data_IF_756360833288
#
_entry.id   IF_756360833288
#
_cell.length_a   1.000
_cell.length_b   1.000
_cell.length_c   1.000
_cell.angle_alpha   90.00
_cell.angle_beta   90.00
_cell.angle_gamma   90.00
#
_symmetry.space_group_name_H-M   'P 1'
#
loop_
_entity.id
_entity.type
_entity.pdbx_description
1 polymer ?
#
# COMPACT_ATOMS: atom_id res chain seq x y z
N UNK A 1 5.37 27.06 9.32
CA UNK A 1 6.82 27.24 10.60
C UNK A 1 7.71 27.02 9.97
N UNK A 2 8.71 27.93 10.38
CA UNK A 2 10.00 28.19 9.87
C UNK A 2 11.04 28.41 11.33
N UNK A 3 11.79 26.65 11.30
CA UNK A 3 12.56 26.77 12.49
C UNK A 3 14.14 27.38 12.18
N UNK A 4 14.49 28.03 13.21
CA UNK A 4 15.92 28.76 13.14
C UNK A 4 16.84 27.92 14.58
N UNK A 5 17.84 27.47 13.95
CA UNK A 5 18.99 26.57 14.85
C UNK A 5 19.95 27.38 14.84
N UNK A 6 20.62 26.77 15.99
CA UNK A 6 21.89 27.30 16.43
C UNK A 6 23.14 26.98 15.16
N UNK A 7 23.65 27.83 15.53
CA UNK A 7 24.59 28.32 14.20
C UNK A 7 25.92 26.77 14.61
N UNK A 8 25.76 25.96 15.32
CA UNK A 8 26.46 24.97 16.28
C UNK A 8 26.18 23.65 15.49
N UNK A 9 24.89 23.85 14.78
CA UNK A 9 24.05 22.33 14.95
C UNK A 9 23.91 22.05 13.26
N UNK A 10 24.65 20.79 13.12
CA UNK A 10 24.61 20.29 11.53
C UNK A 10 22.98 20.13 10.89
N UNK A 11 23.02 20.20 10.08
CA UNK A 11 22.16 20.13 8.84
C UNK A 11 21.21 18.50 8.90
N UNK A 12 21.56 17.26 9.57
CA UNK A 12 21.28 16.39 9.65
C UNK A 12 20.21 16.02 11.41
N UNK A 13 21.56 17.11 12.09
CA UNK A 13 21.34 16.81 13.73
C UNK A 13 19.81 17.64 13.56
N UNK A 14 19.90 19.22 12.98
CA UNK A 14 19.22 19.89 12.66
C UNK A 14 17.33 19.50 12.24
N UNK A 15 17.48 18.65 11.24
CA UNK A 15 16.49 18.11 10.55
C UNK A 15 15.86 16.72 12.06
N UNK A 16 16.91 16.47 12.26
CA UNK A 16 15.80 15.24 13.47
C UNK A 16 15.83 15.75 15.00
N UNK A 17 16.24 16.99 15.31
CA UNK A 17 15.57 18.01 16.18
C UNK A 17 14.00 18.69 16.01
N UNK A 18 13.99 19.43 14.34
CA UNK A 18 13.16 19.84 14.24
C UNK A 18 11.70 18.49 13.88
N UNK A 19 11.84 17.58 13.74
CA UNK A 19 11.25 16.43 13.08
C UNK A 19 10.42 15.75 14.92
N UNK A 20 11.42 16.13 15.22
CA UNK A 20 11.14 14.95 16.89
C UNK A 20 10.32 16.31 18.03
N UNK A 21 10.26 17.65 17.24
CA UNK A 21 9.86 18.71 18.04
C UNK A 21 8.10 19.25 17.20
N UNK A 22 8.64 18.80 16.15
CA UNK A 22 7.21 18.75 15.19
C UNK A 22 5.86 17.62 15.34
N UNK A 23 6.88 16.19 15.69
CA UNK A 23 6.40 15.28 16.68
C UNK A 23 5.32 14.82 17.82
N UNK A 24 6.16 15.41 18.56
CA UNK A 24 6.09 15.89 20.11
C UNK A 24 4.89 16.81 19.89
N UNK A 25 4.92 18.29 19.16
CA UNK A 25 3.86 19.05 19.11
C UNK A 25 2.27 18.63 18.35
N UNK A 26 2.66 17.60 17.65
CA UNK A 26 1.36 16.91 17.18
C UNK A 26 0.73 15.78 18.54
N UNK A 27 1.17 14.80 18.92
CA UNK A 27 0.61 14.63 19.94
C UNK A 27 -0.29 14.92 20.87
N UNK A 28 -1.23 14.74 21.04
CA UNK A 28 -2.47 15.90 22.02
C UNK A 28 -2.42 17.78 21.23
N UNK A 29 -2.82 17.33 20.03
CA UNK A 29 -2.73 18.69 19.86
C UNK A 29 -3.76 19.78 20.06
N UNK A 30 -3.21 21.22 20.36
CA UNK A 30 -4.32 21.70 21.36
C UNK A 30 -5.07 22.52 20.50
N UNK A 31 -6.31 22.59 20.99
CA UNK A 31 -7.70 22.83 20.00
C UNK A 31 -7.79 24.27 20.25
N UNK A 32 -6.88 25.34 20.58
CA UNK A 32 -6.74 26.59 20.68
C UNK A 32 -5.18 27.61 20.43
N UNK A 33 -5.20 28.25 19.46
CA UNK A 33 -4.11 29.22 19.26
C UNK A 33 -2.98 29.36 20.55
N UNK A 34 -3.70 29.53 21.55
CA UNK A 34 -3.59 30.27 23.04
C UNK A 34 -2.50 29.02 23.78
N UNK A 35 -2.98 27.90 23.86
CA UNK A 35 -2.73 26.60 24.18
C UNK A 35 -1.93 25.53 23.24
N UNK A 36 -1.68 26.41 22.24
CA UNK A 36 -0.88 25.89 21.09
C UNK A 36 0.51 26.74 21.32
N UNK A 37 0.64 28.25 21.02
CA UNK A 37 1.90 28.71 21.81
C UNK A 37 2.13 28.69 22.54
N UNK A 38 1.44 28.50 23.72
CA UNK A 38 1.76 28.04 25.16
C UNK A 38 2.80 26.79 24.90
N UNK A 39 2.50 25.75 24.48
CA UNK A 39 3.34 24.45 24.22
C UNK A 39 4.70 24.17 23.40
N UNK A 40 4.18 25.37 22.15
CA UNK A 40 5.48 25.49 21.72
C UNK A 40 6.64 26.20 22.15
N UNK A 41 6.24 27.39 23.11
CA UNK A 41 7.30 28.32 23.67
C UNK A 41 7.39 26.77 24.84
N UNK A 42 7.23 25.98 25.47
CA UNK A 42 7.66 25.19 26.81
C UNK A 42 8.10 24.15 26.19
N UNK A 43 7.97 23.66 25.19
CA UNK A 43 9.04 22.49 24.37
C UNK A 43 10.21 23.13 23.82
N UNK A 44 10.34 24.64 22.83
CA UNK A 44 11.70 25.06 23.45
C UNK A 44 12.36 25.26 24.57
N UNK A 45 11.72 25.76 25.56
CA UNK A 45 12.19 25.78 26.87
C UNK A 45 13.17 25.05 27.25
N UNK A 46 12.38 23.50 27.44
CA UNK A 46 12.15 22.22 28.34
C UNK A 46 12.97 21.27 27.62
N UNK A 47 12.48 21.01 26.07
CA UNK A 47 12.96 20.11 25.31
C UNK A 47 13.88 20.18 24.51
N UNK A 48 13.94 21.16 23.93
CA UNK A 48 14.61 21.56 22.48
C UNK A 48 15.09 23.13 22.46
N UNK A 49 16.44 22.70 23.04
CA UNK A 49 16.99 24.27 23.56
C UNK A 49 17.68 24.54 22.32
N UNK A 50 18.14 24.06 21.37
CA UNK A 50 18.92 23.76 20.18
C UNK A 50 17.77 24.89 18.83
N UNK A 51 16.67 24.98 18.83
CA UNK A 51 15.77 25.63 18.16
C UNK A 51 15.35 27.17 19.09
N UNK A 52 16.04 27.99 18.22
CA UNK A 52 16.49 29.49 18.79
C UNK A 52 15.28 30.31 18.62
N UNK A 53 14.62 30.15 16.96
CA UNK A 53 13.49 30.48 16.96
C UNK A 53 12.86 29.73 15.84
N UNK A 54 11.43 30.16 16.20
CA UNK A 54 10.16 29.41 15.08
C UNK A 54 9.39 30.75 14.72
N UNK A 55 9.40 30.88 13.87
CA UNK A 55 8.80 31.76 12.97
C UNK A 55 7.25 31.10 12.09
N UNK A 56 5.84 31.28 13.16
CA UNK A 56 4.95 30.85 12.91
C UNK A 56 3.68 32.05 12.18
N UNK A 57 3.16 31.89 11.07
CA UNK A 57 2.62 32.66 10.29
C UNK A 57 0.97 32.05 10.62
N UNK A 58 0.25 32.60 11.09
CA UNK A 58 -1.27 32.69 11.30
C UNK A 58 -2.45 33.33 10.24
N UNK A 59 -2.57 32.19 9.55
CA UNK A 59 -4.21 33.03 9.01
C UNK A 59 -5.32 32.60 9.66
N UNK A 60 -6.04 33.75 10.17
CA UNK A 60 -7.46 33.63 10.61
C UNK A 60 -8.31 33.72 9.29
N UNK A 61 -8.80 32.64 9.50
CA UNK A 61 -9.77 32.34 8.16
C UNK A 61 -11.18 32.66 9.20
N UNK A 62 -11.65 33.72 7.64
CA UNK A 62 -12.88 33.96 8.40
C UNK A 62 -14.35 33.24 8.37
N UNK A 63 -15.30 33.55 9.76
CA UNK A 63 -16.51 32.06 9.36
C UNK A 63 -16.71 31.84 8.11
N UNK A 64 -16.69 32.72 7.09
CA UNK A 64 -17.12 32.47 5.50
C UNK A 64 -16.40 32.05 4.86
N UNK A 65 -15.11 31.53 4.85
CA UNK A 65 -14.15 30.85 4.57
C UNK A 65 -14.24 29.43 5.11
N UNK A 66 -15.22 28.19 4.57
CA UNK A 66 -15.06 27.02 5.04
C UNK A 66 -13.96 26.37 4.40
N UNK A 67 -12.80 26.29 4.96
CA UNK A 67 -11.74 25.71 4.95
C UNK A 67 -12.39 24.18 4.95
N UNK A 68 -12.23 23.24 4.02
CA UNK A 68 -12.81 21.42 4.02
C UNK A 68 -11.53 21.11 4.96
N UNK A 69 -11.48 20.98 6.13
CA UNK A 69 -10.68 19.36 6.98
C UNK A 69 -10.89 18.28 6.59
N UNK A 70 -9.98 17.66 6.00
CA UNK A 70 -10.58 16.21 5.66
C UNK A 70 -11.32 15.48 6.58
N UNK A 71 -12.23 14.65 6.52
CA UNK A 71 -12.51 13.89 7.55
C UNK A 71 -12.23 12.79 8.29
N UNK A 72 -11.13 13.23 9.66
CA UNK A 72 -10.51 12.31 10.21
C UNK A 72 -11.20 10.66 10.13
N UNK A 73 -12.10 10.05 9.70
CA UNK A 73 -12.32 8.85 9.96
C UNK A 73 -12.00 8.72 8.07
N UNK A 74 -11.43 9.02 7.66
CA UNK A 74 -11.18 8.34 6.99
C UNK A 74 -10.11 8.20 6.51
N UNK A 75 -9.16 9.02 7.47
CA UNK A 75 -7.98 8.31 8.19
C UNK A 75 -7.21 7.88 9.61
N UNK A 76 -8.41 7.54 9.91
CA UNK A 76 -8.20 6.89 11.21
C UNK A 76 -9.26 5.51 10.34
N UNK A 77 -8.55 4.70 10.42
CA UNK A 77 -8.72 2.92 9.93
C UNK A 77 -9.37 2.14 11.20
N UNK A 78 -9.24 3.15 12.32
CA UNK A 78 -9.97 1.91 13.91
C UNK A 78 -11.20 2.37 13.71
N UNK A 79 -11.88 3.67 13.07
CA UNK A 79 -13.25 4.11 13.91
C UNK A 79 -13.96 4.31 12.82
N UNK A 80 -15.50 3.82 12.93
CA UNK A 80 -16.59 3.89 12.24
C UNK A 80 -17.15 2.58 11.17
N UNK A 81 -17.93 2.31 11.46
CA UNK A 81 -18.80 1.37 10.65
C UNK A 81 -19.28 2.44 9.34
N UNK A 82 -18.80 1.87 8.32
CA UNK A 82 -19.47 2.99 6.75
C UNK A 82 -20.48 1.95 6.68
N UNK A 83 -21.52 3.08 6.33
CA UNK A 83 -23.09 2.67 5.52
C UNK A 83 -22.54 1.90 4.36
N UNK A 84 -23.21 0.87 4.35
CA UNK A 84 -23.07 -0.47 3.69
C UNK A 84 -23.16 -0.12 1.72
N UNK A 85 -22.33 0.12 0.78
CA UNK A 85 -23.22 0.76 0.03
C UNK A 85 -23.06 -0.74 -1.14
N UNK A 86 -23.63 -0.45 -2.85
CA UNK A 86 -23.51 -1.52 -3.46
C UNK A 86 -22.04 -1.78 -3.69
N UNK A 87 -21.17 -0.37 -4.42
CA UNK A 87 -20.05 -0.42 -3.82
C UNK A 87 -18.98 -1.57 -2.89
N UNK A 88 -19.48 -1.63 -2.00
CA UNK A 88 -18.52 -2.38 -0.74
C UNK A 88 -18.72 -3.62 -0.80
N UNK A 89 -20.20 -4.20 -1.71
CA UNK A 89 -20.41 -5.61 -2.01
C UNK A 89 -19.48 -6.35 -3.26
N UNK A 90 -19.83 -5.33 -4.08
CA UNK A 90 -18.93 -5.35 -5.21
C UNK A 90 -17.39 -5.67 -5.11
N UNK A 91 -16.68 -4.67 -3.91
CA UNK A 91 -15.78 -4.71 -3.68
C UNK A 91 -15.37 -6.10 -3.10
N UNK A 92 -15.92 -6.39 -2.59
CA UNK A 92 -15.71 -8.22 -0.97
C UNK A 92 -15.89 -9.09 -2.54
N UNK A 93 -17.03 -9.04 -3.04
CA UNK A 93 -16.80 -10.07 -4.61
C UNK A 93 -15.42 -10.06 -5.62
N UNK A 94 -15.01 -8.62 -5.53
CA UNK A 94 -14.03 -8.46 -6.73
C UNK A 94 -12.95 -9.17 -5.40
N UNK A 95 -12.59 -8.58 -4.60
CA UNK A 95 -11.29 -8.95 -3.83
C UNK A 95 -11.39 -10.59 -3.24
N UNK A 96 -12.87 -11.67 -3.07
CA UNK A 96 -12.61 -12.80 -3.15
C UNK A 96 -12.39 -13.74 -4.74
N UNK A 97 -13.20 -13.14 -5.79
CA UNK A 97 -12.76 -13.80 -6.60
C UNK A 97 -11.20 -14.43 -6.94
N UNK A 98 -11.60 -15.80 -7.35
CA UNK A 98 -12.51 -16.45 -8.14
C UNK A 98 -13.20 -17.34 -7.21
N UNK A 99 -12.79 -17.35 -5.67
CA UNK A 99 -14.06 -17.63 -5.19
C UNK A 99 -15.34 -16.86 -4.89
N UNK A 100 -16.21 -17.82 -4.45
CA UNK A 100 -17.73 -17.37 -3.92
C UNK A 100 -17.74 -16.38 -2.61
N UNK A 101 -18.46 -15.88 -2.36
CA UNK A 101 -18.77 -15.75 -0.64
C UNK A 101 -20.26 -15.98 -0.53
N UNK A 102 -20.28 -16.40 0.70
CA UNK A 102 -21.50 -16.70 1.02
C UNK A 102 -22.42 -15.17 1.92
N UNK A 103 -23.41 -15.14 1.69
CA UNK A 103 -23.58 -14.38 2.60
C UNK A 103 -23.65 -13.63 4.25
N UNK A 104 -23.28 -14.60 4.42
CA UNK A 104 -22.78 -14.82 6.13
C UNK A 104 -21.79 -13.58 5.82
N UNK A 105 -20.65 -14.19 5.38
CA UNK A 105 -19.58 -13.73 5.85
C UNK A 105 -19.61 -12.57 4.81
N UNK A 106 -20.00 -12.11 4.19
CA UNK A 106 -20.21 -10.74 3.39
C UNK A 106 -20.82 -9.70 4.69
N UNK A 107 -21.52 -9.90 5.46
CA UNK A 107 -22.28 -9.46 6.37
C UNK A 107 -21.72 -9.24 7.17
N UNK A 108 -20.47 -10.39 7.70
CA UNK A 108 -19.94 -10.04 8.87
C UNK A 108 -18.83 -9.24 8.83
N UNK A 109 -18.10 -9.17 7.53
CA UNK A 109 -17.28 -8.56 6.83
C UNK A 109 -17.43 -6.65 6.95
N UNK A 110 -19.08 -6.79 6.32
CA UNK A 110 -18.82 -5.05 6.13
C UNK A 110 -19.79 -5.14 7.54
N UNK A 111 -20.33 -5.37 8.54
CA UNK A 111 -21.26 -5.42 9.82
C UNK A 111 -22.22 -4.72 9.41
N UNK A 112 -22.80 -5.94 8.30
CA UNK A 112 -24.50 -5.23 8.13
C UNK A 112 -25.23 -5.48 8.03
N UNK A 113 -26.70 -5.53 7.70
CA UNK A 113 -27.71 -6.98 7.86
C UNK A 113 -27.87 -7.61 6.41
N UNK A 114 -28.39 -8.60 6.81
CA UNK A 114 -28.11 -9.74 5.52
C UNK A 114 -29.21 -9.29 4.30
N UNK A 115 -30.06 -8.60 4.74
CA UNK A 115 -31.40 -8.02 3.95
C UNK A 115 -30.75 -6.86 3.36
N UNK A 116 -30.01 -6.73 3.87
CA UNK A 116 -29.13 -4.83 3.14
C UNK A 116 -28.36 -5.64 2.01
N UNK A 117 -27.90 -6.86 2.49
CA UNK A 117 -26.28 -7.62 1.62
C UNK A 117 -27.31 -8.04 0.07
N UNK A 118 -28.50 -8.67 0.61
CA UNK A 118 -28.98 -9.41 -0.61
C UNK A 118 -29.72 -8.32 -1.61
N UNK A 119 -29.73 -7.18 -0.93
CA UNK A 119 -30.55 -6.30 -1.60
C UNK A 119 -29.65 -5.49 -2.96
N UNK A 120 -28.57 -5.52 -1.97
CA UNK A 120 -27.39 -5.45 -3.22
C UNK A 120 -26.79 -6.44 -4.31
N UNK A 121 -26.71 -7.19 -3.53
CA UNK A 121 -26.10 -8.74 -4.45
C UNK A 121 -27.15 -9.17 -5.75
N UNK A 122 -28.71 -8.87 -5.24
CA UNK A 122 -29.93 -8.66 -6.41
C UNK A 122 -29.14 -7.55 -7.64
N UNK A 123 -28.92 -6.15 -7.43
CA UNK A 123 -28.91 -5.28 -8.32
C UNK A 123 -27.56 -5.74 -8.86
N UNK A 124 -26.73 -6.35 -8.58
CA UNK A 124 -25.44 -6.14 -9.08
C UNK A 124 -25.63 -7.57 -9.98
N UNK A 125 -26.60 -8.60 -9.25
CA UNK A 125 -26.61 -9.33 -10.98
C UNK A 125 -27.47 -9.10 -11.55
N UNK A 126 -28.42 -8.36 -11.48
CA UNK A 126 -29.09 -7.53 -12.61
C UNK A 126 -28.46 -6.77 -13.48
N UNK A 127 -27.08 -6.16 -12.83
CA UNK A 127 -26.05 -5.61 -13.78
C UNK A 127 -25.13 -6.77 -14.14
N UNK A 128 -25.18 -7.55 -13.92
CA UNK A 128 -24.46 -8.69 -15.05
C UNK A 128 -22.90 -9.11 -14.10
N UNK A 129 -22.71 -8.13 -12.70
CA UNK A 129 -21.43 -8.26 -12.29
C UNK A 129 -21.46 -9.38 -11.25
N UNK A 130 -22.39 -10.15 -10.94
CA UNK A 130 -22.61 -10.82 -9.69
C UNK A 130 -23.50 -12.30 -10.29
N UNK A 131 -23.17 -13.15 -9.86
CA UNK A 131 -24.15 -14.37 -9.91
C UNK A 131 -24.12 -15.07 -8.93
N UNK A 132 -25.09 -15.75 -8.58
CA UNK A 132 -25.63 -16.52 -7.63
C UNK A 132 -25.29 -18.25 -8.01
N UNK A 133 -24.08 -18.91 -7.71
CA UNK A 133 -24.06 -20.31 -7.86
C UNK A 133 -23.95 -21.20 -6.29
N UNK A 134 -25.25 -21.80 -6.02
CA UNK A 134 -25.40 -22.70 -5.01
C UNK A 134 -25.78 -21.55 -4.17
N UNK A 135 -24.98 -21.40 -2.75
CA UNK A 135 -25.55 -20.96 -1.37
C UNK A 135 -24.27 -19.72 -1.41
N UNK A 136 -23.36 -19.57 -2.67
CA UNK A 136 -22.41 -18.57 -2.55
C UNK A 136 -22.81 -17.45 -3.74
N UNK A 137 -22.10 -16.56 -3.63
CA UNK A 137 -22.06 -15.06 -4.21
C UNK A 137 -20.81 -15.01 -5.59
N UNK A 138 -20.20 -15.25 -6.32
CA UNK A 138 -19.41 -14.89 -7.13
C UNK A 138 -19.21 -13.89 -8.34
N UNK A 139 -18.08 -13.21 -8.74
CA UNK A 139 -18.19 -12.36 -9.40
C UNK A 139 -18.17 -12.84 -10.66
N UNK A 140 -18.66 -12.25 -11.62
CA UNK A 140 -18.77 -12.59 -12.99
C UNK A 140 -17.85 -11.81 -13.80
N UNK A 141 -16.67 -12.13 -14.31
CA UNK A 141 -15.60 -11.82 -15.61
C UNK A 141 -16.05 -11.99 -16.56
N UNK A 142 -17.04 -10.38 -17.00
CA UNK A 142 -17.40 -10.56 -18.46
C UNK A 142 -16.37 -10.69 -19.41
N UNK A 143 -14.99 -10.89 -19.15
CA UNK A 143 -13.42 -10.45 -20.02
C UNK A 143 -12.86 -11.75 -20.15
N UNK A 144 -13.45 -12.46 -21.39
CA UNK A 144 -13.05 -13.74 -21.75
C UNK A 144 -12.61 -15.09 -20.66
N UNK A 145 -13.69 -15.83 -20.78
CA UNK A 145 -13.58 -17.12 -19.37
C UNK A 145 -13.14 -18.00 -20.77
N UNK A 146 -13.28 -18.15 -22.34
CA UNK A 146 -13.68 -18.89 -22.96
C UNK A 146 -13.03 -19.63 -23.51
N UNK A 147 -11.39 -19.81 -22.60
CA UNK A 147 -10.19 -20.67 -23.29
C UNK A 147 -9.40 -20.99 -21.93
N UNK A 148 -9.97 -22.76 -21.55
CA UNK A 148 -9.44 -23.19 -20.52
C UNK A 148 -8.02 -23.35 -21.48
N UNK A 149 -6.83 -22.46 -21.47
CA UNK A 149 -5.35 -22.25 -21.83
C UNK A 149 -5.16 -24.34 -21.21
N UNK A 150 -4.51 -24.78 -22.44
CA UNK A 150 -3.74 -26.03 -21.91
C UNK A 150 -2.75 -25.52 -21.27
N UNK A 151 -1.86 -25.89 -20.22
CA UNK A 151 -0.73 -26.55 -19.52
C UNK A 151 0.35 -25.39 -20.57
N UNK A 152 1.29 -25.17 -20.05
CA UNK A 152 2.23 -24.33 -21.55
C UNK A 152 3.23 -25.92 -21.82
N UNK A 153 3.11 -26.51 -23.17
CA UNK A 153 3.74 -28.26 -23.56
C UNK A 153 4.88 -27.41 -24.10
N UNK A 154 6.27 -27.49 -23.29
CA UNK A 154 7.87 -26.77 -23.20
C UNK A 154 8.50 -26.43 -22.96
N UNK A 155 9.78 -26.84 -22.58
CA UNK A 155 10.69 -25.98 -21.57
C UNK A 155 10.40 -24.61 -22.01
N UNK A 156 10.67 -23.98 -22.94
CA UNK A 156 10.60 -22.37 -23.93
C UNK A 156 9.32 -21.84 -23.20
N UNK A 157 8.60 -22.21 -23.11
CA UNK A 157 7.31 -22.05 -22.98
C UNK A 157 6.50 -21.54 -21.83
N UNK A 158 7.55 -21.79 -20.47
CA UNK A 158 7.77 -21.52 -19.20
C UNK A 158 7.68 -20.37 -18.26
N UNK A 159 6.93 -19.53 -17.17
CA UNK A 159 7.45 -18.05 -17.12
C UNK A 159 8.25 -18.09 -16.05
N UNK A 160 9.12 -16.96 -16.54
CA UNK A 160 10.37 -17.02 -15.48
C UNK A 160 10.21 -15.48 -14.49
N UNK A 161 9.44 -15.34 -14.87
CA UNK A 161 8.62 -13.93 -14.02
C UNK A 161 7.48 -13.98 -12.83
N UNK A 162 7.42 -13.90 -11.67
CA UNK A 162 5.83 -14.23 -10.95
C UNK A 162 5.91 -12.53 -10.80
N UNK A 163 4.39 -12.58 -10.50
CA UNK A 163 3.95 -11.21 -10.01
C UNK A 163 2.47 -11.62 -9.42
N UNK A 164 3.00 -11.61 -8.25
CA UNK A 164 1.67 -11.62 -6.62
C UNK A 164 1.29 -10.34 -6.50
N UNK A 165 0.17 -10.19 -6.80
CA UNK A 165 -0.85 -8.74 -6.36
C UNK A 165 -2.31 -9.09 -5.54
N UNK A 166 -2.96 -8.06 -4.67
CA UNK A 166 -3.80 -8.57 -3.96
C UNK A 166 -5.03 -7.94 -4.14
N UNK A 167 -4.87 -6.45 -4.52
CA UNK A 167 -6.10 -6.17 -4.80
C UNK A 167 -6.61 -6.34 -6.20
N UNK A 168 -8.02 -6.26 -6.58
CA UNK A 168 -8.60 -6.18 -7.62
C UNK A 168 -8.15 -5.20 -9.06
N UNK A 169 -7.88 -4.01 -8.64
CA UNK A 169 -7.41 -2.81 -8.99
C UNK A 169 -5.79 -2.67 -9.27
N UNK A 170 -5.33 -3.64 -8.66
CA UNK A 170 -3.99 -3.97 -8.76
C UNK A 170 -3.79 -4.97 -10.06
N UNK A 171 -4.45 -5.93 -9.85
CA UNK A 171 -4.33 -7.58 -10.52
C UNK A 171 -5.01 -6.45 -12.04
N UNK A 172 -5.62 -5.76 -12.39
CA UNK A 172 -6.45 -5.08 -13.83
C UNK A 172 -5.07 -4.23 -13.96
N UNK A 173 -4.43 -3.30 -13.48
CA UNK A 173 -3.51 -2.62 -13.44
C UNK A 173 -2.29 -3.58 -14.28
N UNK A 174 -1.82 -4.76 -13.48
CA UNK A 174 -0.88 -5.72 -14.14
C UNK A 174 -1.39 -6.17 -15.55
N UNK A 175 -2.54 -7.25 -15.28
CA UNK A 175 -2.68 -7.30 -16.74
C UNK A 175 -3.52 -6.55 -17.87
N UNK A 176 -3.41 -5.45 -17.45
CA UNK A 176 -3.58 -4.64 -18.57
C UNK A 176 -1.80 -4.62 -19.50
N UNK A 177 -0.94 -4.46 -18.81
CA UNK A 177 0.65 -4.33 -19.46
C UNK A 177 0.80 -5.64 -19.49
N UNK A 178 0.50 -6.71 -19.46
CA UNK A 178 0.66 -8.39 -20.13
C UNK A 178 0.49 -8.45 -21.41
N UNK A 179 1.16 -8.50 -22.77
CA UNK A 179 0.72 -8.87 -23.85
C UNK A 179 0.39 -10.58 -24.28
N UNK A 180 -0.13 -10.82 -24.72
CA UNK A 180 -0.36 -12.17 -25.64
C UNK A 180 -0.86 -13.07 -24.36
N UNK A 181 -1.70 -11.88 -23.56
CA UNK A 181 -2.57 -12.83 -22.24
C UNK A 181 -3.54 -14.17 -22.45
N UNK A 182 -3.02 -15.05 -21.73
CA UNK A 182 -4.13 -15.98 -21.14
C UNK A 182 -4.10 -16.32 -20.06
N UNK A 183 -5.99 -16.83 -19.60
CA UNK A 183 -5.79 -17.43 -18.30
C UNK A 183 -6.12 -18.50 -17.98
N UNK A 184 -5.52 -19.00 -17.18
CA UNK A 184 -5.39 -20.19 -16.98
C UNK A 184 -6.68 -20.54 -15.26
N UNK A 185 -7.52 -21.27 -15.50
CA UNK A 185 -7.55 -21.55 -14.20
C UNK A 185 -6.82 -23.36 -13.55
N UNK A 186 -6.71 -23.61 -12.74
CA UNK A 186 -6.05 -24.19 -12.10
C UNK A 186 -7.07 -24.48 -10.54
N UNK A 187 -8.11 -26.03 -11.16
CA UNK A 187 -8.96 -26.57 -9.67
C UNK A 187 -8.09 -28.33 -9.88
N UNK A 188 -8.35 -27.84 -8.09
CA UNK A 188 -7.72 -28.75 -7.41
C UNK A 188 -8.86 -29.59 -7.25
N UNK A 189 -9.29 -31.53 -7.03
CA UNK A 189 -10.34 -31.95 -6.46
C UNK A 189 -9.93 -31.49 -4.81
N UNK A 190 -11.29 -30.60 -4.40
CA UNK A 190 -10.56 -30.05 -2.75
C UNK A 190 -11.32 -28.96 -2.54
N UNK A 191 -11.42 -27.99 -3.37
CA UNK A 191 -12.09 -26.29 -3.30
C UNK A 191 -11.46 -25.69 -3.63
N UNK A 192 -9.78 -25.39 -4.08
CA UNK A 192 -8.70 -24.76 -3.54
C UNK A 192 -9.11 -24.10 -5.56
N UNK A 193 -9.38 -22.80 -6.05
CA UNK A 193 -9.52 -22.35 -7.20
C UNK A 193 -8.05 -21.23 -7.39
N UNK A 194 -7.37 -21.56 -8.10
CA UNK A 194 -6.45 -20.16 -8.21
C UNK A 194 -6.14 -19.78 -9.65
N UNK A 195 -6.49 -18.13 -10.23
CA UNK A 195 -6.53 -17.86 -11.34
C UNK A 195 -4.79 -17.66 -11.63
N UNK A 196 -4.42 -18.00 -13.18
CA UNK A 196 -3.38 -17.53 -13.17
C UNK A 196 -3.67 -16.52 -14.61
N UNK A 197 -3.03 -15.80 -14.72
CA UNK A 197 -2.74 -14.62 -16.12
C UNK A 197 -1.26 -14.80 -16.52
N UNK A 198 -1.25 -15.94 -17.51
CA UNK A 198 -0.25 -16.07 -18.65
C UNK A 198 0.02 -14.90 -19.85
N UNK A 199 1.18 -14.80 -20.00
CA UNK A 199 1.62 -13.27 -20.88
C UNK A 199 3.46 -13.81 -21.21
N UNK A 200 3.31 -12.31 -21.66
CA UNK A 200 4.78 -11.44 -21.96
C UNK A 200 4.86 -9.83 -21.44
N UNK A 201 6.05 -9.68 -21.08
CA UNK A 201 6.05 -8.26 -20.89
C UNK A 201 7.66 -8.18 -20.98
N UNK A 202 7.53 -7.52 -22.44
CA UNK A 202 9.24 -7.28 -22.94
C UNK A 202 9.64 -8.68 -23.60
N UNK A 203 10.44 -9.61 -23.51
CA UNK A 203 11.27 -11.02 -23.76
C UNK A 203 10.84 -11.94 -22.40
N UNK A 204 9.99 -11.43 -21.61
CA UNK A 204 9.82 -11.96 -20.14
C UNK A 204 8.77 -12.97 -20.15
N UNK A 205 8.37 -14.38 -19.65
CA UNK A 205 7.80 -14.71 -20.14
C UNK A 205 7.18 -14.44 -18.35
N UNK A 206 5.77 -14.56 -18.17
CA UNK A 206 5.19 -14.13 -17.20
C UNK A 206 3.93 -14.49 -16.62
N UNK A 207 4.03 -14.72 -15.27
CA UNK A 207 2.63 -15.32 -14.77
C UNK A 207 2.47 -14.23 -13.62
N UNK A 208 1.05 -13.47 -13.79
CA UNK A 208 0.52 -12.87 -12.59
C UNK A 208 -0.86 -13.90 -12.05
N UNK A 209 -1.26 -13.55 -10.44
CA UNK A 209 -1.88 -13.91 -9.84
C UNK A 209 -2.24 -13.02 -8.78
N UNK A 210 -3.38 -13.11 -8.15
CA UNK A 210 -3.95 -12.35 -7.22
C UNK A 210 -3.88 -13.31 -5.91
N UNK A 211 -4.26 -12.78 -4.73
CA UNK A 211 -4.52 -13.42 -3.57
C UNK A 211 -5.61 -12.80 -3.01
N UNK A 212 -6.39 -14.00 -2.43
CA UNK A 212 -7.30 -13.84 -1.79
C UNK A 212 -7.37 -12.67 -0.70
N UNK A 213 -7.02 -12.83 -0.22
CA UNK A 213 -7.13 -11.85 1.41
C UNK A 213 -5.67 -11.46 1.71
N UNK A 214 -5.37 -10.48 2.61
CA UNK A 214 -4.48 -10.02 2.73
C UNK A 214 -4.42 -9.64 4.15
N UNK A 215 -3.42 -9.69 5.00
CA UNK A 215 -3.37 -9.31 6.39
C UNK A 215 -2.91 -9.78 7.25
N UNK A 216 -3.22 -9.39 8.95
CA UNK A 216 -2.55 -10.63 10.33
C UNK A 216 -3.52 -11.54 10.54
N UNK A 217 -4.37 -11.45 10.23
CA UNK A 217 -5.35 -12.38 10.43
C UNK A 217 -5.04 -14.32 9.82
N UNK A 218 -5.07 -15.54 11.18
CA UNK A 218 -4.31 -16.41 10.32
C UNK A 218 -5.10 -16.90 9.23
N UNK A 219 -6.23 -16.55 8.86
CA UNK A 219 -6.61 -16.86 7.69
C UNK A 219 -6.01 -16.46 6.31
N UNK A 220 -5.74 -15.02 6.55
CA UNK A 220 -5.07 -14.28 5.41
C UNK A 220 -3.85 -14.65 5.38
N UNK A 221 -3.11 -14.96 6.56
CA UNK A 221 -1.42 -15.51 6.29
C UNK A 221 -1.67 -16.40 5.70
N UNK A 222 -2.22 -17.60 6.31
CA UNK A 222 -2.18 -18.89 5.62
C UNK A 222 -2.56 -18.96 3.74
N UNK A 223 -3.45 -17.86 3.67
CA UNK A 223 -4.23 -18.01 2.23
C UNK A 223 -3.37 -17.79 1.60
N UNK A 224 -2.62 -16.29 1.98
CA UNK A 224 -1.60 -15.70 1.14
C UNK A 224 -0.29 -16.81 0.92
N UNK A 225 0.44 -16.69 1.81
CA UNK A 225 1.08 -18.18 1.92
C UNK A 225 0.90 -19.17 1.21
N UNK A 226 0.14 -20.07 0.91
CA UNK A 226 -0.92 -21.12 0.38
C UNK A 226 -0.76 -21.12 -1.49
N UNK A 227 -1.31 -19.82 -1.57
CA UNK A 227 -1.44 -19.06 -2.90
C UNK A 227 -0.07 -18.80 -3.63
N UNK A 228 0.93 -18.39 -2.97
CA UNK A 228 2.11 -18.00 -3.45
C UNK A 228 2.95 -19.42 -3.29
N UNK A 229 2.93 -20.07 -2.28
CA UNK A 229 3.59 -21.38 -2.46
C UNK A 229 3.28 -22.36 -3.52
N UNK A 230 2.12 -22.07 -4.18
CA UNK A 230 1.30 -23.02 -5.25
C UNK A 230 1.93 -22.07 -5.94
N UNK A 231 2.14 -21.19 -6.98
CA UNK A 231 2.18 -20.20 -7.54
C UNK A 231 3.64 -20.65 -8.22
N UNK A 232 4.90 -20.48 -7.14
CA UNK A 232 6.22 -21.23 -7.23
C UNK A 232 6.26 -22.90 -7.37
N UNK A 233 5.09 -23.21 -6.69
CA UNK A 233 5.40 -25.16 -7.07
C UNK A 233 4.52 -25.09 -8.18
N UNK A 234 4.04 -24.17 -9.22
CA UNK A 234 3.22 -25.09 -10.25
C UNK A 234 3.97 -24.76 -11.81
N UNK A 235 5.12 -23.35 -11.51
CA UNK A 235 5.67 -23.00 -12.54
C UNK A 235 7.61 -22.35 -11.75
N UNK A 236 8.08 -23.78 -12.20
CA UNK A 236 9.28 -24.36 -11.23
C UNK A 236 10.76 -23.66 -11.82
N UNK A 237 10.16 -22.68 -13.12
CA UNK A 237 10.96 -22.16 -13.77
C UNK A 237 11.19 -20.62 -13.41
N UNK A 238 10.66 -20.11 -12.80
CA UNK A 238 10.49 -18.80 -12.06
C UNK A 238 11.99 -18.39 -11.24
N UNK A 239 12.53 -17.26 -11.76
CA UNK A 239 13.67 -16.61 -11.78
C UNK A 239 13.68 -15.16 -10.46
N UNK A 240 12.22 -14.39 -10.67
CA UNK A 240 12.46 -13.06 -10.27
C UNK A 240 11.17 -13.28 -10.02
N UNK A 241 10.49 -12.83 -8.70
CA UNK A 241 9.27 -12.42 -8.30
C UNK A 241 9.03 -10.94 -7.84
N UNK A 242 7.56 -10.62 -8.44
CA UNK A 242 7.66 -9.31 -8.06
C UNK A 242 6.12 -9.18 -7.50
N UNK A 243 6.46 -8.74 -5.80
CA UNK A 243 5.08 -8.20 -5.12
C UNK A 243 4.70 -6.85 -5.47
N UNK A 244 3.08 -6.95 -6.00
CA UNK A 244 3.02 -5.75 -6.97
C UNK A 244 1.29 -4.89 -6.01
N UNK A 245 1.76 -3.69 -5.55
CA UNK A 245 0.43 -3.10 -5.26
C UNK A 245 0.57 -1.80 -5.04
N UNK A 246 -0.79 -1.31 -4.21
CA UNK A 246 -0.79 0.05 -3.45
C UNK A 246 0.08 -0.18 -1.87
N UNK A 247 0.32 0.85 -1.43
CA UNK A 247 0.80 1.56 0.15
C UNK A 247 0.47 2.62 0.40
N UNK A 248 1.27 2.89 1.76
CA UNK A 248 1.22 3.88 2.33
C UNK A 248 2.53 4.48 2.71
N UNK A 249 2.96 5.84 2.13
CA UNK A 249 4.42 6.95 2.35
C UNK A 249 4.22 6.78 4.21
N UNK A 250 5.22 6.55 3.91
CA UNK A 250 6.16 7.58 5.34
C UNK A 250 6.11 8.57 5.17
N UNK A 251 5.84 9.89 6.54
CA UNK A 251 5.95 11.23 6.12
C UNK A 251 7.43 11.21 6.62
N UNK A 252 7.69 11.91 5.61
CA UNK A 252 8.95 12.53 6.28
C UNK A 252 9.14 14.25 6.28
N UNK A 253 8.89 15.18 7.16
CA UNK A 253 8.25 16.26 7.58
C UNK A 253 9.86 17.35 6.61
N UNK A 254 10.73 16.85 7.24
CA UNK A 254 12.52 17.28 7.65
C UNK A 254 12.92 16.85 6.32
N UNK A 255 12.79 16.02 5.62
CA UNK A 255 13.52 15.30 4.58
C UNK A 255 12.73 15.20 3.53
N UNK A 256 12.66 16.33 1.86
CA UNK A 256 11.99 16.20 1.07
C UNK A 256 12.70 14.90 0.44
N UNK A 257 14.07 14.71 0.43
CA UNK A 257 14.18 13.29 -0.22
C UNK A 257 13.65 12.39 0.02
N UNK A 258 13.52 11.89 1.37
CA UNK A 258 12.93 10.99 1.57
C UNK A 258 11.37 10.65 1.58
N UNK A 259 10.60 12.23 1.55
CA UNK A 259 9.38 11.80 1.51
C UNK A 259 8.82 11.86 0.15
N UNK A 260 8.41 10.52 0.51
CA UNK A 260 7.24 9.98 -0.74
C UNK A 260 6.21 10.71 -0.78
N UNK A 261 4.96 10.63 -1.64
CA UNK A 261 3.83 11.81 -2.28
C UNK A 261 2.62 10.61 -2.89
N UNK A 262 1.30 10.87 -2.89
CA UNK A 262 0.20 10.02 -3.36
C UNK A 262 0.61 10.31 -5.33
N UNK A 263 0.75 9.03 -5.69
CA UNK A 263 1.22 8.70 -7.16
C UNK A 263 2.59 8.55 -7.22
N UNK A 264 3.60 8.50 -6.23
CA UNK A 264 5.00 8.25 -6.17
C UNK A 264 4.89 6.56 -6.24
N UNK A 265 6.22 5.70 -6.39
CA UNK A 265 6.38 4.47 -6.32
C UNK A 265 7.64 3.99 -5.25
N UNK A 266 7.25 3.22 -4.35
CA UNK A 266 8.47 2.97 -3.46
C UNK A 266 8.72 1.31 -4.28
N UNK A 267 10.02 1.26 -4.24
CA UNK A 267 10.51 -0.25 -4.33
C UNK A 267 11.50 -0.87 -3.57
N UNK A 268 11.29 -1.96 -2.76
CA UNK A 268 12.03 -2.23 -1.98
C UNK A 268 13.71 -2.70 -2.23
N UNK A 269 14.36 -2.16 -1.52
CA UNK A 269 15.96 -2.02 -1.38
C UNK A 269 16.47 -2.67 0.06
N UNK A 270 17.77 -2.95 0.45
CA UNK A 270 18.20 -4.01 0.53
C UNK A 270 19.02 -2.87 1.91
N UNK A 271 18.70 -1.87 2.27
CA UNK A 271 19.50 -1.34 2.67
C UNK A 271 18.53 -0.16 3.79
N UNK A 272 17.62 -0.51 4.93
CA UNK A 272 18.69 -1.19 6.16
C UNK A 272 17.52 -2.90 5.44
N UNK A 273 16.74 -2.88 5.09
CA UNK A 273 16.26 -4.23 4.83
C UNK A 273 14.96 -3.96 3.43
N UNK A 274 14.74 -5.07 2.75
CA UNK A 274 13.93 -4.80 1.84
C UNK A 274 12.90 -4.48 2.02
N UNK A 275 12.29 -5.79 3.24
CA UNK A 275 11.24 -5.82 3.70
C UNK A 275 11.18 -6.05 5.38
N UNK A 276 10.13 -5.51 6.42
CA UNK A 276 10.71 -5.60 7.23
C UNK A 276 8.46 -5.80 7.98
N UNK A 277 8.85 -6.60 8.73
CA UNK A 277 7.25 -7.15 9.22
C UNK A 277 7.39 -7.28 11.06
N UNK A 278 6.77 -6.78 11.56
CA UNK A 278 6.31 -6.39 12.93
C UNK A 278 5.38 -7.28 13.65
N UNK A 279 5.01 -8.31 13.65
CA UNK A 279 4.01 -9.86 14.09
C UNK A 279 3.62 -9.18 15.51
N UNK A 280 4.47 -8.54 16.90
CA UNK A 280 4.08 -8.42 18.07
C UNK A 280 5.12 -7.47 18.57
N UNK A 281 4.33 -6.61 19.58
CA UNK A 281 5.13 -5.75 20.53
C UNK A 281 6.48 -6.59 21.65
N UNK A 282 7.26 -5.80 21.87
CA UNK A 282 7.92 -6.14 23.16
C UNK A 282 7.48 -5.34 24.26
N UNK A 283 7.49 -6.25 25.23
CA UNK A 283 6.39 -5.27 26.47
C UNK A 283 7.09 -5.64 27.57
N UNK A 284 7.55 -5.02 28.50
CA UNK A 284 8.07 -5.40 29.90
C UNK A 284 7.07 -5.71 30.81
N UNK A 285 8.32 -6.93 31.54
CA UNK A 285 6.66 -7.70 32.19
C UNK A 285 6.30 -7.15 33.56
N UNK A 286 7.72 -6.00 33.79
CA UNK A 286 7.18 -5.62 35.06
C UNK A 286 6.05 -4.09 35.10
N UNK A 287 6.68 -3.67 34.01
CA UNK A 287 6.31 -1.66 33.66
C UNK A 287 4.71 -1.83 32.73
N UNK A 288 4.53 -2.90 32.03
CA UNK A 288 3.84 -3.53 30.97
C UNK A 288 3.80 -1.64 30.30
N UNK A 289 4.92 -1.26 30.21
CA UNK A 289 5.52 -0.73 29.19
C UNK A 289 6.04 -1.27 27.60
N UNK A 290 5.67 -0.62 27.02
CA UNK A 290 6.41 -0.76 25.37
C UNK A 290 7.68 -0.38 25.25
N UNK A 291 8.42 -1.57 24.83
CA UNK A 291 9.57 -1.77 24.92
C UNK A 291 10.79 -1.63 23.43
N UNK A 292 10.13 -2.01 22.28
CA UNK A 292 9.93 -2.02 21.12
C UNK A 292 9.30 -3.00 20.26
N UNK A 293 9.86 -3.65 19.21
CA UNK A 293 9.00 -4.37 18.33
C UNK A 293 9.76 -6.09 17.97
N UNK A 294 8.99 -6.94 18.17
CA UNK A 294 9.13 -8.23 17.50
C UNK A 294 9.44 -7.92 16.08
N UNK A 295 10.80 -8.25 15.55
CA UNK A 295 10.66 -8.37 13.79
C UNK A 295 11.03 -9.56 12.84
N UNK A 296 10.61 -9.39 12.08
CA UNK A 296 10.79 -10.54 10.50
C UNK A 296 11.57 -9.15 9.90
N UNK A 297 12.85 -9.70 9.40
CA UNK A 297 13.80 -8.83 8.20
C UNK A 297 13.90 -9.73 6.94
N UNK A 298 13.85 -9.09 5.99
CA UNK A 298 13.65 -10.22 4.65
C UNK A 298 14.25 -9.37 3.93
N UNK A 299 15.39 -9.83 3.27
CA UNK A 299 16.14 -9.39 1.83
C UNK A 299 16.60 -10.04 0.62
N UNK A 300 16.21 -9.96 -0.24
CA UNK A 300 16.58 -10.60 -1.40
C UNK A 300 18.18 -10.97 -1.55
N UNK A 301 18.65 -12.36 -2.21
CA UNK A 301 20.38 -12.65 -2.21
C UNK A 301 20.71 -12.02 -3.76
N UNK A 302 19.89 -11.44 -4.59
CA UNK A 302 20.25 -10.69 -5.63
C UNK A 302 19.53 -9.55 -5.69
N UNK A 303 20.56 -8.56 -5.81
CA UNK A 303 20.54 -6.70 -5.74
C UNK A 303 19.94 -6.33 -7.51
N UNK A 304 19.90 -7.44 -8.60
CA UNK A 304 19.77 -6.79 -9.60
C UNK A 304 18.64 -5.94 -9.73
N UNK A 305 17.08 -6.23 -9.40
CA UNK A 305 16.40 -5.20 -9.32
C UNK A 305 16.46 -3.96 -8.69
N UNK A 306 17.25 -3.78 -7.39
CA UNK A 306 18.00 -2.65 -7.16
C UNK A 306 18.56 -2.18 -7.78
N UNK A 307 19.77 -2.35 -8.32
CA UNK A 307 20.28 -1.83 -9.48
C UNK A 307 20.10 -1.14 -10.63
N UNK A 308 18.91 -1.95 -11.42
CA UNK A 308 18.12 -1.78 -12.38
C UNK A 308 17.41 -0.47 -11.78
N UNK A 309 16.86 0.43 -10.78
CA UNK A 309 16.23 1.34 -10.34
C UNK A 309 17.32 2.37 -9.90
N UNK A 310 18.06 1.83 -9.40
CA UNK A 310 19.21 2.94 -8.84
C UNK A 310 19.95 3.41 -10.49
N UNK A 311 19.95 3.06 -11.15
CA UNK A 311 21.16 3.29 -12.38
C UNK A 311 20.22 3.81 -13.57
N UNK A 312 19.03 3.13 -13.18
CA UNK A 312 18.38 3.88 -14.47
C UNK A 312 18.08 5.59 -15.00
N UNK A 313 18.34 6.21 -14.26
CA UNK A 313 18.07 7.87 -13.95
C UNK A 313 16.95 8.14 -14.80
N UNK A 314 16.91 10.18 -15.88
CA UNK A 314 16.06 10.13 -16.08
C UNK A 314 15.52 9.28 -17.11
N UNK A 315 16.16 8.14 -17.82
CA UNK A 315 15.48 7.48 -18.73
C UNK A 315 14.50 6.42 -18.10
N UNK A 316 14.72 5.69 -17.21
CA UNK A 316 13.92 4.98 -16.43
C UNK A 316 12.51 5.48 -15.84
N UNK A 317 12.88 6.77 -15.63
CA UNK A 317 11.72 7.97 -15.39
C UNK A 317 10.80 8.26 -16.41
N UNK A 318 11.55 8.61 -17.88
CA UNK A 318 10.84 8.72 -18.66
C UNK A 318 9.61 7.52 -19.36
N UNK A 319 10.33 6.85 -19.39
CA UNK A 319 9.98 5.55 -19.60
C UNK A 319 8.76 4.64 -18.62
N UNK A 320 9.31 5.14 -17.40
CA UNK A 320 7.84 4.87 -16.03
C UNK A 320 6.97 5.46 -16.38
N UNK A 321 6.43 6.86 -16.80
CA UNK A 321 6.12 7.64 -17.37
C UNK A 321 5.24 7.37 -18.70
N UNK A 322 5.88 7.03 -19.38
CA UNK A 322 4.98 6.45 -20.56
C UNK A 322 4.58 4.76 -20.48
N UNK A 323 4.93 4.02 -19.80
CA UNK A 323 4.50 2.57 -19.50
C UNK A 323 3.04 3.04 -18.58
N UNK A 324 3.13 4.45 -17.67
CA UNK A 324 1.96 4.57 -16.97
C UNK A 324 0.99 5.57 -18.25
N UNK A 325 0.86 6.07 -18.73
CA UNK A 325 0.21 6.85 -19.90
C UNK A 325 -0.39 5.58 -21.04
N UNK A 326 0.47 4.62 -21.48
CA UNK A 326 -0.12 3.24 -21.88
C UNK A 326 -1.25 2.15 -21.05
N UNK A 327 -0.65 2.30 -19.24
CA UNK A 327 -1.14 1.25 -18.75
C UNK A 327 -2.62 2.13 -18.27
N UNK A 328 -2.82 2.87 -18.18
CA UNK A 328 -4.32 4.06 -17.84
C UNK A 328 -5.14 4.15 -19.70
N UNK A 329 -4.24 4.70 -20.40
CA UNK A 329 -4.95 4.25 -21.81
C UNK A 329 -6.21 2.88 -21.92
N UNK A 330 -5.13 1.87 -22.07
CA UNK A 330 -5.48 0.43 -22.19
C UNK A 330 -6.84 0.15 -20.93
N UNK A 331 -6.46 0.73 -19.91
CA UNK A 331 -7.73 0.35 -18.51
C UNK A 331 -8.76 1.27 -18.93
N UNK A 332 -8.61 2.47 -19.39
CA UNK A 332 -9.77 3.66 -19.74
C UNK A 332 -10.97 2.61 -21.10
N UNK A 333 -10.24 1.76 -21.52
CA UNK A 333 -10.60 1.52 -22.71
C UNK A 333 -11.25 -0.09 -22.58
N UNK A 334 -10.62 -0.89 -21.38
CA UNK A 334 -11.43 -2.02 -21.24
C UNK A 334 -11.92 -2.42 -19.87
N UNK A 335 -11.88 -1.19 -18.90
CA UNK A 335 -12.44 -1.38 -17.77
C UNK A 335 -12.81 0.03 -17.35
N UNK A 336 -14.43 0.01 -16.93
CA UNK A 336 -15.75 0.77 -17.17
C UNK A 336 -15.45 1.32 -15.27
N UNK A 337 -15.23 0.01 -14.32
CA UNK A 337 -15.38 -0.02 -13.38
C UNK A 337 -14.50 0.69 -12.25
N UNK A 338 -13.53 1.16 -12.53
CA UNK A 338 -12.42 2.25 -11.86
C UNK A 338 -11.47 3.46 -12.83
N UNK A 339 -11.53 4.42 -12.27
CA UNK A 339 -10.87 5.49 -13.34
C UNK A 339 -9.54 5.45 -12.61
N UNK A 340 -8.50 5.12 -13.66
CA UNK A 340 -7.16 5.14 -13.44
C UNK A 340 -5.99 6.10 -13.43
N UNK A 341 -7.52 7.43 -14.67
CA UNK A 341 -6.56 8.92 -14.44
C UNK A 341 -5.85 9.17 -13.29
N UNK A 342 -5.24 10.01 -13.52
CA UNK A 342 -4.48 10.94 -12.64
C UNK A 342 -5.16 12.02 -11.56
N UNK A 343 -5.63 11.29 -10.39
CA UNK A 343 -6.24 12.34 -9.49
C UNK A 343 -5.75 14.07 -9.14
N UNK A 344 -6.93 14.74 -9.37
CA UNK A 344 -6.36 16.44 -9.00
C UNK A 344 -5.45 16.49 -7.73
N UNK A 345 -4.34 17.31 -8.35
CA UNK A 345 -3.20 17.56 -7.18
C UNK A 345 -3.04 17.70 -6.26
N UNK A 346 -4.30 18.56 -5.67
CA UNK A 346 -5.00 19.46 -4.89
C UNK A 346 -5.87 18.04 -3.85
N UNK A 347 -5.74 17.09 -3.99
CA UNK A 347 -6.13 15.86 -3.66
C UNK A 347 -5.34 14.91 -2.79
N UNK A 348 -3.90 15.15 -3.21
CA UNK A 348 -2.54 14.94 -2.57
C UNK A 348 -2.39 15.92 -1.11
N UNK A 349 -3.16 15.06 -0.15
CA UNK A 349 -3.57 15.93 1.24
C UNK A 349 -2.59 15.06 2.26
N UNK A 350 -1.75 15.57 2.92
CA UNK A 350 -0.74 14.90 4.09
C UNK A 350 -1.90 15.56 5.59
N UNK A 351 -2.58 14.84 5.51
CA UNK A 351 -3.27 14.50 6.81
C UNK A 351 -2.89 13.33 7.89
N UNK A 352 -2.68 14.04 8.77
CA UNK A 352 -2.53 13.56 10.33
C UNK A 352 -3.08 13.52 11.49
N UNK A 353 -3.84 12.16 11.88
CA UNK A 353 -4.77 12.28 13.15
C UNK A 353 -3.99 12.74 14.40
N UNK A 354 -4.80 13.64 14.91
CA UNK A 354 -3.76 13.95 15.80
C UNK A 354 -4.35 14.01 17.81
N UNK A 355 -5.56 12.65 17.03
CA UNK A 355 -6.68 11.78 18.58
C UNK A 355 -7.97 12.69 18.22
N UNK A 356 -8.88 12.33 19.37
CA UNK A 356 -10.40 12.99 19.49
C UNK A 356 -11.21 13.57 17.95
N UNK A 357 -10.82 12.79 16.89
CA UNK A 357 -11.88 12.90 15.65
C UNK A 357 -10.87 14.10 14.77
N UNK A 358 -9.85 14.61 15.39
CA UNK A 358 -9.08 15.79 14.95
C UNK A 358 -8.36 15.49 14.16
N UNK A 359 -7.93 15.95 12.41
CA UNK A 359 -6.74 16.10 11.54
C UNK A 359 -6.21 17.59 11.20
N UNK A 360 -4.91 17.09 10.99
CA UNK A 360 -3.68 18.47 11.01
C UNK A 360 -3.48 18.12 9.37
N UNK A 361 -3.12 19.05 8.65
CA UNK A 361 -3.12 19.18 7.36
C UNK A 361 -1.82 19.49 7.15
N UNK A 362 -0.31 18.55 6.84
CA UNK A 362 0.73 19.62 6.37
C UNK A 362 1.38 19.53 5.44
N UNK A 363 1.72 20.81 4.52
CA UNK A 363 2.59 21.18 3.67
C UNK A 363 3.65 20.39 3.45
N UNK A 364 3.74 19.83 2.43
CA UNK A 364 4.98 18.83 1.90
C UNK A 364 6.08 19.16 1.86
N UNK A 365 6.76 18.64 2.88
CA UNK A 365 8.40 19.34 2.26
C UNK A 365 8.99 19.48 1.21
N UNK A 366 8.20 18.86 -0.07
CA UNK A 366 9.14 18.99 -1.66
C UNK A 366 8.21 20.10 -2.24
N UNK A 367 7.16 20.37 -2.14
CA UNK A 367 6.28 21.49 -2.48
C UNK A 367 6.58 22.26 -3.65
N UNK A 368 7.52 22.88 -3.34
CA UNK A 368 8.09 23.97 -3.92
C UNK A 368 9.11 23.32 -5.08
N UNK A 369 9.41 22.41 -4.88
CA UNK A 369 10.99 21.78 -5.61
C UNK A 369 10.42 20.28 -6.61
N UNK A 370 9.07 19.65 -6.36
CA UNK A 370 8.34 18.53 -6.72
C UNK A 370 7.96 19.00 -8.42
N UNK A 371 8.80 18.40 -9.27
CA UNK A 371 8.31 18.35 -10.87
C UNK A 371 7.53 17.97 -11.32
N UNK A 372 7.23 16.68 -10.34
CA UNK A 372 6.52 15.42 -11.19
C UNK A 372 6.31 13.74 -9.87
N UNK A 373 5.88 12.90 -10.29
CA UNK A 373 5.94 11.79 -9.58
C UNK A 373 7.44 11.72 -9.32
N UNK A 374 7.88 10.73 -7.85
CA UNK A 374 9.13 10.27 -7.66
C UNK A 374 8.96 9.12 -7.99
N UNK A 375 10.28 8.24 -7.92
CA UNK A 375 10.65 7.13 -7.64
C UNK A 375 12.10 6.44 -6.43
N UNK A 376 11.33 5.72 -5.51
CA UNK A 376 12.08 5.86 -4.31
C UNK A 376 12.11 4.58 -4.24
N UNK A 377 13.70 3.90 -4.13
CA UNK A 377 14.52 3.23 -3.17
C UNK A 377 14.12 3.13 -1.40
N UNK A 378 13.92 2.08 -0.72
CA UNK A 378 14.23 2.04 0.87
C UNK A 378 13.40 0.97 1.05
N UNK A 379 13.37 0.78 2.50
CA UNK A 379 12.43 -0.15 2.98
C UNK A 379 11.40 -0.16 3.26
N UNK A 380 10.49 -1.17 2.87
CA UNK A 380 8.89 -1.23 3.26
C UNK A 380 8.41 -2.44 4.16
N UNK A 381 7.67 -1.65 5.18
CA UNK A 381 7.05 -2.65 6.41
C UNK A 381 5.96 -2.49 6.24
N UNK A 382 5.65 -2.98 7.00
CA UNK A 382 4.19 -3.62 7.82
C UNK A 382 4.10 -4.28 9.12
N UNK A 383 2.69 -4.05 10.50
CA UNK A 383 2.49 -4.34 11.32
C UNK A 383 1.73 -4.93 11.14
N UNK A 384 1.31 -6.10 12.65
CA UNK A 384 0.37 -6.49 13.00
C UNK A 384 -0.94 -5.41 13.39
N UNK A 385 -2.02 -5.47 13.86
CA UNK A 385 -2.83 -4.95 14.47
C UNK A 385 -3.23 -4.60 15.62
N UNK A 386 -2.26 -3.94 16.41
CA UNK A 386 -2.11 -3.68 17.84
C UNK A 386 -3.42 -3.41 18.79
N UNK A 387 -4.52 -3.84 18.31
CA UNK A 387 -5.81 -3.26 18.74
C UNK A 387 -6.13 -3.04 20.38
N UNK A 388 -5.59 -4.57 20.88
CA UNK A 388 -5.42 -4.37 22.32
C UNK A 388 -4.90 -3.75 23.30
N UNK A 389 -3.42 -3.54 22.90
CA UNK A 389 -2.18 -2.54 23.13
C UNK A 389 -3.19 -0.92 23.28
N UNK A 390 -3.28 -0.48 22.01
CA UNK A 390 -4.17 0.53 21.91
C UNK A 390 -5.43 1.17 22.47
N UNK A 391 -6.20 -0.14 22.59
CA UNK A 391 -7.40 0.56 23.94
C UNK A 391 -6.59 0.22 25.00
N UNK A 392 -5.79 -0.70 25.85
CA UNK A 392 -4.98 -0.88 27.09
C UNK A 392 -4.39 0.39 27.37
N UNK A 393 -3.86 1.28 26.42
CA UNK A 393 -2.91 2.21 26.65
C UNK A 393 -3.26 3.78 26.06
N UNK A 394 -4.06 3.56 25.55
CA UNK A 394 -4.91 5.10 24.82
C UNK A 394 -3.70 5.50 23.91
N UNK A 395 -3.21 4.67 23.23
CA UNK A 395 -1.79 5.03 22.42
C UNK A 395 -2.70 4.72 20.91
N UNK A 396 -2.42 5.81 20.31
CA UNK A 396 -2.85 5.50 18.50
C UNK A 396 -2.34 4.73 17.89
N UNK A 397 -3.11 3.85 16.67
CA UNK A 397 -2.18 3.10 15.92
C UNK A 397 -1.37 3.87 14.90
N UNK A 398 -1.67 5.02 14.86
CA UNK A 398 -0.77 5.72 13.85
C UNK A 398 0.48 6.01 14.66
N UNK A 399 0.38 6.23 16.15
CA UNK A 399 1.58 6.72 16.83
C UNK A 399 2.64 5.31 17.04
N UNK A 400 1.92 4.06 16.97
CA UNK A 400 2.80 3.19 16.60
C UNK A 400 3.50 2.86 15.57
N UNK A 401 2.51 3.01 14.17
CA UNK A 401 2.94 2.90 13.22
C UNK A 401 4.23 4.14 12.69
N UNK A 402 4.20 5.08 13.51
CA UNK A 402 5.07 6.24 13.46
C UNK A 402 6.50 6.09 14.43
N UNK A 403 6.47 5.14 15.47
CA UNK A 403 7.39 4.88 16.04
C UNK A 403 8.08 3.56 15.24
N UNK A 404 7.70 2.72 14.64
CA UNK A 404 7.75 1.16 13.78
C UNK A 404 8.17 1.82 12.60
N UNK A 405 7.94 2.82 11.74
CA UNK A 405 9.00 3.58 10.80
C UNK A 405 10.17 4.66 11.09
N UNK A 406 10.32 5.14 11.89
CA UNK A 406 11.32 5.88 12.66
C UNK A 406 12.49 4.80 13.14
N UNK A 407 12.02 3.81 13.85
CA UNK A 407 13.17 2.87 14.06
C UNK A 407 13.57 1.86 13.25
N UNK A 408 12.83 1.25 12.24
CA UNK A 408 13.34 0.49 11.09
C UNK A 408 13.62 1.74 9.72
N UNK A 409 13.79 2.58 9.98
CA UNK A 409 14.12 3.48 8.44
C UNK A 409 13.08 3.38 7.03
N UNK A 410 12.08 2.48 7.74
CA UNK A 410 10.82 2.48 6.72
C UNK A 410 9.98 3.75 6.09
N UNK A 411 10.18 3.37 4.51
CA UNK A 411 9.41 4.29 3.95
C UNK A 411 8.19 4.10 3.40
N UNK A 412 7.64 3.18 3.21
CA UNK A 412 6.62 2.68 2.79
C UNK A 412 5.76 1.66 3.59
N UNK A 413 4.96 1.97 4.15
CA UNK A 413 4.11 0.94 4.59
C UNK A 413 2.90 0.10 3.92
N UNK A 414 3.04 -1.03 4.14
CA UNK A 414 1.87 -1.93 3.24
C UNK A 414 0.80 -2.80 4.00
N UNK A 415 -0.13 -3.51 3.74
CA UNK A 415 -0.63 -4.24 4.39
C UNK A 415 -0.35 -5.74 5.05
N UNK A 416 0.74 -6.30 4.85
CA UNK A 416 1.10 -7.32 5.37
C UNK A 416 1.44 -8.11 4.35
N UNK A 417 2.80 -8.29 3.83
CA UNK A 417 2.96 -9.61 3.02
C UNK A 417 3.73 -10.29 3.14
N UNK A 418 4.35 -10.53 4.40
CA UNK A 418 5.58 -11.52 5.35
C UNK A 418 4.94 -13.24 4.81
N UNK A 419 4.12 -13.53 4.52
CA UNK A 419 3.77 -15.01 4.48
C UNK A 419 4.13 -15.18 2.86
N UNK A 420 4.02 -14.02 2.15
CA UNK A 420 4.30 -14.37 0.69
C UNK A 420 5.52 -14.41 0.58
N UNK A 421 6.97 -13.30 1.51
CA UNK A 421 7.97 -13.50 1.47
C UNK A 421 8.47 -14.66 2.06
N UNK A 422 7.89 -15.14 2.84
CA UNK A 422 7.96 -16.37 3.14
C UNK A 422 8.08 -17.53 2.64
N UNK A 423 7.43 -17.46 1.67
CA UNK A 423 6.92 -18.67 0.49
C UNK A 423 8.09 -18.32 -0.78
N UNK A 424 8.03 -17.07 -1.10
CA UNK A 424 9.35 -16.75 -2.05
C UNK A 424 10.74 -16.55 -1.60
N UNK A 425 11.02 -17.02 -0.44
CA UNK A 425 12.31 -17.61 0.25
C UNK A 425 12.12 -18.79 0.60
N UNK A 426 10.82 -19.71 1.02
CA UNK A 426 10.74 -21.03 1.35
C UNK A 426 10.99 -21.50 -0.17
N UNK A 427 10.61 -21.10 -0.82
CA UNK A 427 10.87 -21.46 -2.38
C UNK A 427 12.21 -21.16 -2.88
N UNK A 428 13.08 -20.97 -2.09
CA UNK A 428 14.67 -20.59 -2.99
C UNK A 428 14.76 -19.08 -4.08
N UNK A 429 14.18 -18.55 -4.40
CA UNK A 429 13.58 -17.91 -4.88
C UNK A 429 14.50 -16.20 -4.88
N UNK A 430 15.86 -16.83 -5.02
CA UNK A 430 16.94 -15.35 -4.51
C UNK A 430 16.51 -13.78 -5.40
N UNK A 431 16.14 -14.05 -6.05
CA UNK A 431 15.60 -12.51 -6.96
C UNK A 431 14.07 -12.10 -6.67
N UNK A 432 13.99 -10.69 -5.94
CA UNK A 432 12.73 -10.38 -5.47
C UNK A 432 12.48 -8.99 -4.98
N UNK A 433 11.20 -8.75 -5.08
CA UNK A 433 11.31 -6.99 -4.96
C UNK A 433 9.69 -7.19 -4.52
N UNK A 434 9.32 -5.83 -3.77
CA UNK A 434 8.05 -5.24 -3.69
C UNK A 434 8.08 -3.89 -4.27
N UNK A 435 7.00 -3.54 -4.76
CA UNK A 435 6.55 -2.07 -6.00
C UNK A 435 5.38 -1.73 -5.10
N UNK A 436 5.57 -0.18 -4.44
CA UNK A 436 3.99 -0.03 -4.05
C UNK A 436 4.20 1.01 -4.95
N UNK A 437 2.54 1.50 -5.31
CA UNK A 437 2.59 3.05 -5.63
C UNK A 437 1.94 3.52 -4.44
N UNK A 438 2.07 4.71 -4.15
CA UNK A 438 1.65 5.29 -3.06
C UNK A 438 0.22 5.78 -3.42
N UNK A 439 -0.36 5.40 -2.21
CA UNK A 439 -2.28 5.41 -2.37
C UNK A 439 -2.42 6.32 -0.75
N UNK A 440 -2.31 6.08 -0.05
CA UNK A 440 -2.17 7.00 1.21
C UNK A 440 -0.78 7.60 1.83
N UNK A 441 -0.97 7.41 3.23
CA UNK A 441 -0.07 7.79 3.85
C UNK A 441 -0.15 7.14 5.32
N UNK A 442 -0.49 5.83 5.02
CA UNK A 442 -1.14 4.79 6.37
C UNK A 442 -0.35 3.46 5.53
N UNK A 443 -1.30 2.56 4.68
CA UNK A 443 -0.87 1.35 4.41
C UNK A 443 -1.49 0.91 3.29
N UNK A 444 -1.83 1.75 2.36
CA UNK A 444 -2.82 1.89 1.03
C UNK A 444 -3.95 1.13 1.28
N UNK A 445 -4.00 0.70 2.42
CA UNK A 445 -6.03 0.73 2.21
C UNK A 445 -7.08 1.30 2.94
N UNK A 446 -6.42 2.53 3.61
CA UNK A 446 -7.18 2.99 4.47
C UNK A 446 -8.62 3.88 3.27
N UNK A 447 -9.59 4.42 4.16
CA UNK A 447 -10.64 5.11 3.80
C UNK A 447 -10.04 5.73 2.30
N UNK A 448 -8.78 6.90 2.76
CA UNK A 448 -8.96 8.03 1.73
C UNK A 448 -7.95 7.71 0.80
N UNK A 449 -7.64 6.49 0.80
CA UNK A 449 -6.62 5.58 -0.69
C UNK A 449 -7.44 5.63 -1.45
N UNK A 450 -8.40 5.21 -1.29
CA UNK A 450 -9.97 5.09 -2.48
C UNK A 450 -9.65 5.97 -4.21
N UNK A 451 -9.51 6.96 -3.94
CA UNK A 451 -9.64 8.37 -4.55
C UNK A 451 -7.67 8.01 -5.42
N UNK A 452 -6.82 8.07 -5.12
CA UNK A 452 -5.67 7.32 -5.26
C UNK A 452 -5.63 5.78 -5.88
N UNK A 453 -5.96 4.96 -5.52
CA UNK A 453 -5.54 3.55 -5.36
C UNK A 453 -5.60 2.89 -6.65
N UNK A 454 -6.10 3.52 -7.43
CA UNK A 454 -6.65 2.97 -8.69
C UNK A 454 -5.19 3.48 -9.95
N UNK A 455 -5.17 4.68 -9.96
CA UNK A 455 -4.07 5.52 -10.28
C UNK A 455 -2.57 4.94 -9.48
N UNK A 456 -2.68 4.63 -8.55
CA UNK A 456 -1.80 4.44 -7.60
C UNK A 456 -0.93 2.95 -8.07
N UNK A 457 -1.73 2.36 -8.41
CA UNK A 457 -1.81 0.70 -8.76
C UNK A 457 -1.11 0.69 -10.46
N UNK A 458 -1.62 1.42 -10.92
CA UNK A 458 -1.25 1.88 -12.60
C UNK A 458 0.44 2.38 -12.14
N UNK A 459 0.67 2.80 -11.74
CA UNK A 459 1.74 3.76 -11.47
C UNK A 459 2.77 2.16 -11.20
N UNK A 460 2.40 1.30 -10.49
CA UNK A 460 3.15 0.39 -9.66
C UNK A 460 3.04 -0.28 -10.91
N UNK A 461 2.24 -1.03 -11.95
CA UNK A 461 2.56 -1.94 -12.64
C UNK A 461 3.14 -1.47 -13.65
N UNK A 462 3.18 -0.63 -14.21
CA UNK A 462 4.26 0.25 -14.58
C UNK A 462 5.70 0.57 -14.89
N UNK A 463 6.21 0.66 -13.59
CA UNK A 463 7.16 0.33 -12.49
C UNK A 463 8.01 -1.31 -12.98
N UNK A 464 6.76 -2.16 -12.51
CA UNK A 464 7.20 -3.40 -13.21
C UNK A 464 7.40 -3.87 -14.24
N UNK A 465 6.86 -3.00 -15.29
CA UNK A 465 6.78 -3.62 -16.80
C UNK A 465 8.53 -2.66 -17.02
N UNK A 466 8.95 -1.75 -16.41
CA UNK A 466 10.20 -0.92 -16.97
C UNK A 466 11.48 -1.57 -16.50
N UNK A 467 11.24 -2.55 -15.17
CA UNK A 467 11.99 -3.37 -14.41
C UNK A 467 12.01 -4.50 -15.41
N UNK A 468 11.26 -5.06 -15.60
CA UNK A 468 10.99 -6.54 -16.13
C UNK A 468 11.73 -6.62 -17.46
N UNK A 469 11.62 -5.38 -18.10
CA UNK A 469 12.15 -5.20 -19.83
C UNK A 469 13.35 -4.86 -19.91
N UNK A 470 13.75 -4.66 -18.70
CA UNK A 470 15.62 -4.28 -18.14
C UNK A 470 15.80 -5.56 -17.29
N UNK A 471 15.40 -6.60 -17.05
CA UNK A 471 16.31 -7.35 -17.02
C UNK A 471 16.63 -8.89 -18.20
N UNK A 472 18.17 -9.18 -17.93
CA UNK A 472 19.06 -10.02 -18.76
C UNK A 472 17.98 -11.35 -19.52
N UNK A 473 17.86 -11.51 -20.82
CA UNK A 473 17.42 -12.11 -20.95
C UNK A 473 16.96 -13.79 -20.42
N UNK A 474 16.54 -14.56 -20.47
CA UNK A 474 15.92 -16.09 -19.85
C UNK A 474 16.78 -17.14 -20.68
#
# INVERSE_FOLDING_TARGET
MKFFLGDDVDLQEGRSIVHNFFKQLMTGFPKDYVSFMMRVLKMMHQGFPKIQRIDIDFNLVSEEELVAIPDAAQYDSGSEVEEVTIGHIQELLEHAFPNGLTVAVMTDALRSTTDEVERYLNELEALGIAQRVEDEWLRVDTRNVDAVARTPHGPTDQPTVAIVTCLFVEKQAVDALIEDRSMVHRYKSGGDSNIYTLGRIGQHRVVATKLASIGDSREAITSAGSITTRLLGNFQNIEHVFVVGVGGAVPHFTDAKRHARLGDVVISASKPDAYIYAPDLMIDRKTEAFSGFFVRRWNPADHLIERIVADGGDELMFKWNEATDDAVRRLSETSADFDFSMPAPETDVLALPVGGGNVVVVPHPNQDTRKGPEVHLGSIGAMANFKRHVEENEESIGALRAKFAEEFEVRCIDAGFDSVIAAINGSRIDSWALIRGIADYQHGLSRASRLWQAHSAARAAAMLRVIVERLPPP
#
